data_IF_385094668733
#
_entry.id   IF_385094668733
#
_cell.length_a   1.000
_cell.length_b   1.000
_cell.length_c   1.000
_cell.angle_alpha   90.00
_cell.angle_beta   90.00
_cell.angle_gamma   90.00
#
_symmetry.space_group_name_H-M   'P 1'
#
loop_
_entity.id
_entity.type
_entity.pdbx_description
1 polymer ?
#
# COMPACT_ATOMS: atom_id res chain seq x y z
N UNK A 1 -0.97 24.04 13.80
CA UNK A 1 -0.44 25.32 12.58
C UNK A 1 -0.55 24.29 11.09
N UNK A 2 -1.34 24.10 10.03
CA UNK A 2 -0.83 23.87 9.28
C UNK A 2 0.73 24.70 8.12
N UNK A 3 1.32 23.56 7.68
CA UNK A 3 2.46 24.32 6.87
C UNK A 3 1.87 25.10 5.81
N UNK A 4 2.59 26.11 5.69
CA UNK A 4 1.62 27.11 4.80
C UNK A 4 2.18 27.10 3.17
N UNK A 5 3.39 25.52 3.19
CA UNK A 5 4.20 25.61 1.91
C UNK A 5 3.77 23.96 1.76
N UNK A 6 3.91 23.62 0.31
CA UNK A 6 4.24 22.60 0.28
C UNK A 6 5.65 21.95 0.35
N UNK A 7 5.33 19.87 0.43
CA UNK A 7 6.68 19.12 0.44
C UNK A 7 7.12 19.40 -0.69
N UNK A 8 8.83 19.31 -0.38
CA UNK A 8 9.94 19.19 -1.36
C UNK A 8 9.43 18.49 -2.46
N UNK A 9 8.95 17.46 -2.40
CA UNK A 9 8.33 16.43 -3.37
C UNK A 9 7.20 16.78 -4.47
N UNK A 10 6.27 17.89 -3.08
CA UNK A 10 5.05 18.56 -4.15
C UNK A 10 5.62 19.80 -5.26
N UNK A 11 6.90 20.33 -4.26
CA UNK A 11 7.47 21.53 -4.63
C UNK A 11 7.92 20.91 -6.16
N UNK A 12 8.88 20.47 -5.71
CA UNK A 12 9.62 19.56 -7.27
C UNK A 12 8.50 19.36 -8.38
N UNK A 13 7.45 18.89 -8.40
CA UNK A 13 6.23 18.76 -9.09
C UNK A 13 5.75 19.52 -9.65
N UNK A 14 6.09 20.89 -8.75
CA UNK A 14 4.71 22.23 -9.23
C UNK A 14 6.08 22.73 -10.09
N UNK A 15 7.77 22.49 -9.69
CA UNK A 15 8.36 23.12 -10.67
C UNK A 15 8.53 22.58 -11.91
N UNK A 16 8.67 20.67 -12.10
CA UNK A 16 8.40 20.38 -13.55
C UNK A 16 7.43 20.68 -14.52
N UNK A 17 6.39 20.72 -13.19
CA UNK A 17 4.43 21.51 -13.92
C UNK A 17 5.06 23.27 -14.95
N UNK A 18 5.64 23.89 -14.14
CA UNK A 18 6.02 25.18 -14.69
C UNK A 18 6.79 25.02 -15.41
N UNK A 19 7.80 24.19 -15.71
CA UNK A 19 9.13 24.12 -16.96
C UNK A 19 8.29 24.28 -18.04
N UNK A 20 7.37 22.77 -18.04
CA UNK A 20 6.76 22.42 -19.01
C UNK A 20 5.64 23.90 -19.86
N UNK A 21 4.86 24.34 -18.96
CA UNK A 21 4.95 25.35 -18.64
C UNK A 21 5.35 26.75 -19.91
N UNK A 22 6.22 26.85 -19.24
CA UNK A 22 7.42 28.05 -19.69
C UNK A 22 8.23 27.96 -20.79
N UNK A 23 8.14 26.24 -21.31
CA UNK A 23 8.58 25.79 -22.68
C UNK A 23 7.75 26.14 -23.53
N UNK A 24 6.35 26.21 -23.05
CA UNK A 24 4.89 26.10 -23.93
C UNK A 24 4.93 27.63 -24.38
N UNK A 25 4.63 28.37 -23.23
CA UNK A 25 5.43 30.04 -23.27
C UNK A 25 5.91 30.59 -24.34
N UNK A 26 7.51 29.88 -24.23
CA UNK A 26 8.64 30.33 -25.47
C UNK A 26 7.83 29.98 -26.44
N UNK A 27 7.15 29.06 -26.82
CA UNK A 27 6.78 28.84 -27.86
C UNK A 27 5.56 29.93 -28.48
N UNK A 28 4.89 30.38 -27.71
CA UNK A 28 3.57 31.43 -28.26
C UNK A 28 4.43 32.61 -27.77
N UNK A 29 5.48 33.01 -28.28
CA UNK A 29 5.80 34.18 -27.95
C UNK A 29 5.63 35.24 -26.77
N UNK A 30 5.10 34.52 -26.11
CA UNK A 30 5.09 34.89 -24.35
C UNK A 30 6.27 35.00 -23.54
N UNK A 31 6.14 36.21 -22.64
CA UNK A 31 7.72 36.45 -22.27
C UNK A 31 7.39 36.47 -20.55
N UNK A 32 6.34 36.13 -19.99
CA UNK A 32 6.10 36.25 -18.93
C UNK A 32 4.98 34.76 -18.14
N UNK A 33 4.94 34.10 -17.30
CA UNK A 33 3.66 33.60 -16.67
C UNK A 33 2.43 34.50 -16.14
N UNK A 34 2.72 35.73 -16.42
CA UNK A 34 1.63 36.94 -15.39
C UNK A 34 1.35 36.81 -16.99
N UNK A 35 1.45 37.19 -18.41
CA UNK A 35 1.09 37.41 -19.36
C UNK A 35 -0.59 36.42 -19.79
N UNK A 36 -0.62 35.55 -19.57
CA UNK A 36 -1.31 34.95 -19.52
C UNK A 36 -2.76 34.84 -19.29
N UNK A 37 -3.28 34.81 -20.61
CA UNK A 37 -4.80 34.94 -20.65
C UNK A 37 -5.77 33.47 -20.04
N UNK A 38 -6.58 33.82 -19.69
CA UNK A 38 -7.95 32.60 -19.50
C UNK A 38 -7.83 31.83 -20.86
N UNK A 39 -7.75 32.84 -22.13
CA UNK A 39 -7.10 31.83 -23.39
C UNK A 39 -6.27 30.86 -23.40
N UNK A 40 -5.31 31.51 -23.37
CA UNK A 40 -3.51 30.96 -22.81
C UNK A 40 -3.82 29.70 -22.35
N UNK A 41 -4.61 29.69 -20.96
CA UNK A 41 -4.45 28.63 -20.07
C UNK A 41 -5.58 27.68 -20.76
N UNK A 42 -6.50 28.18 -21.38
CA UNK A 42 -7.69 27.02 -22.55
C UNK A 42 -6.47 26.43 -23.28
N UNK A 43 -6.08 26.97 -24.17
CA UNK A 43 -5.40 26.17 -25.15
C UNK A 43 -4.07 25.56 -24.66
N UNK A 44 -3.38 25.85 -23.47
CA UNK A 44 -2.13 24.98 -23.16
C UNK A 44 -3.09 23.83 -22.27
N UNK A 45 -4.35 23.82 -21.76
CA UNK A 45 -4.98 22.65 -21.45
C UNK A 45 -5.12 21.95 -22.77
N UNK A 46 -5.60 22.48 -23.66
CA UNK A 46 -5.65 21.27 -25.04
C UNK A 46 -4.25 20.71 -25.59
N UNK A 47 -3.64 21.71 -25.29
CA UNK A 47 -1.62 21.26 -25.46
C UNK A 47 -1.70 19.77 -24.56
N UNK A 48 -1.50 19.83 -23.42
CA UNK A 48 -1.66 18.87 -22.17
C UNK A 48 -2.37 17.61 -22.72
N UNK A 49 -3.42 18.03 -23.23
CA UNK A 49 -4.86 16.95 -24.00
C UNK A 49 -4.31 16.41 -24.97
N UNK A 50 -3.76 16.81 -25.85
CA UNK A 50 -3.37 16.33 -27.14
C UNK A 50 -1.51 15.61 -26.86
N UNK A 51 -1.02 15.62 -26.07
CA UNK A 51 -0.20 15.05 -26.09
C UNK A 51 0.00 13.84 -25.74
N UNK A 52 -0.05 12.51 -27.00
CA UNK A 52 0.01 11.22 -26.88
C UNK A 52 1.06 10.21 -26.37
N UNK A 53 2.71 11.33 -25.90
CA UNK A 53 3.85 10.94 -25.57
C UNK A 53 3.16 10.94 -23.92
N UNK A 54 2.18 10.91 -23.20
CA UNK A 54 2.36 10.94 -21.66
C UNK A 54 0.86 10.43 -21.51
N UNK A 55 1.27 9.69 -20.21
CA UNK A 55 -0.08 9.06 -19.65
C UNK A 55 -1.53 9.79 -19.34
N UNK A 56 -2.84 9.22 -18.75
CA UNK A 56 -3.92 10.00 -18.35
C UNK A 56 -3.58 10.48 -16.97
N UNK A 57 -2.91 10.12 -16.00
CA UNK A 57 -2.71 10.66 -14.66
C UNK A 57 -1.27 11.70 -14.75
N UNK A 58 -0.39 11.28 -15.90
CA UNK A 58 0.32 12.27 -15.76
C UNK A 58 -0.11 13.62 -16.06
N UNK A 59 -0.94 13.68 -17.07
CA UNK A 59 -1.33 15.17 -17.59
C UNK A 59 -2.33 15.21 -16.61
N UNK A 60 -3.39 15.15 -15.51
CA UNK A 60 -3.96 15.10 -14.90
C UNK A 60 -2.64 16.17 -13.82
N UNK A 61 -1.80 15.03 -13.00
CA UNK A 61 -0.82 15.71 -12.51
C UNK A 61 -0.08 17.11 -12.75
N UNK A 62 0.30 17.42 -13.55
CA UNK A 62 0.70 18.54 -14.72
C UNK A 62 -0.51 20.07 -14.37
N UNK A 63 -1.46 19.46 -14.85
CA UNK A 63 -2.75 20.66 -14.62
C UNK A 63 -3.27 20.96 -13.35
N UNK A 64 -2.65 20.08 -12.04
CA UNK A 64 -3.17 19.73 -10.69
C UNK A 64 -2.01 20.70 -10.21
N UNK A 65 -0.99 20.32 -10.84
CA UNK A 65 0.23 21.27 -9.76
C UNK A 65 0.54 22.43 -10.46
N UNK A 66 -0.39 22.94 -11.61
CA UNK A 66 -0.45 24.53 -12.19
C UNK A 66 -1.49 25.34 -11.16
N UNK A 67 -2.56 24.25 -10.87
CA UNK A 67 -3.81 24.82 -10.43
C UNK A 67 -3.17 25.11 -8.74
N UNK A 68 -2.31 24.08 -7.96
CA UNK A 68 -1.94 24.55 -6.94
C UNK A 68 -1.04 25.68 -7.03
N UNK A 69 -0.03 25.75 -7.87
CA UNK A 69 1.17 27.04 -8.16
C UNK A 69 0.59 28.28 -8.23
N UNK A 70 -1.14 28.24 -9.07
CA UNK A 70 -1.73 29.94 -9.00
C UNK A 70 -2.16 29.79 -7.36
N UNK A 71 -2.63 28.82 -6.54
CA UNK A 71 -3.23 29.17 -5.02
C UNK A 71 -1.94 29.38 -4.68
N UNK A 72 -1.01 29.60 -4.59
CA UNK A 72 -0.02 30.85 -3.83
C UNK A 72 0.07 31.44 -4.08
N UNK A 73 -0.73 32.66 -5.34
CA UNK A 73 -0.91 33.64 -5.82
C UNK A 73 -0.59 34.97 -4.89
N UNK A 74 -1.63 34.26 -3.78
CA UNK A 74 -1.84 35.52 -2.80
C UNK A 74 -0.37 35.90 -2.11
N UNK A 75 0.62 34.97 -2.06
CA UNK A 75 1.71 34.98 -1.27
C UNK A 75 3.18 35.55 -2.55
N UNK A 76 2.21 35.75 -3.80
CA UNK A 76 3.08 36.17 -4.89
C UNK A 76 2.92 37.93 -5.12
N UNK A 77 4.22 38.25 -4.97
CA UNK A 77 4.22 40.09 -5.59
C UNK A 77 3.27 40.18 -6.77
N UNK A 78 2.73 41.23 -6.95
CA UNK A 78 1.84 42.07 -7.36
C UNK A 78 2.01 41.49 -9.58
N UNK A 79 3.72 41.54 -9.62
CA UNK A 79 4.19 41.22 -11.35
C UNK A 79 4.02 40.13 -11.50
N UNK A 80 3.92 39.16 -10.22
CA UNK A 80 4.57 37.81 -10.94
C UNK A 80 3.17 37.00 -10.41
N UNK A 81 1.83 37.59 -9.99
CA UNK A 81 0.79 37.10 -9.95
C UNK A 81 0.28 36.82 -11.30
N UNK A 82 -0.33 35.68 -11.61
CA UNK A 82 -1.35 35.41 -12.68
C UNK A 82 -2.73 35.40 -12.52
N UNK A 83 -2.89 34.61 -14.26
CA UNK A 83 -4.56 34.48 -13.61
C UNK A 83 -4.82 32.86 -13.86
N UNK A 84 -6.28 32.97 -13.26
CA UNK A 84 -6.31 31.13 -13.08
C UNK A 84 -6.26 30.23 -14.30
N UNK A 85 -6.14 29.35 -14.19
CA UNK A 85 -5.57 28.59 -15.31
C UNK A 85 -7.49 27.79 -14.94
N UNK A 86 -8.22 27.25 -16.30
CA UNK A 86 -9.21 27.36 -16.96
C UNK A 86 -10.01 26.03 -16.36
N UNK A 87 -9.23 25.50 -15.99
CA UNK A 87 -9.26 23.89 -15.39
C UNK A 87 -9.29 24.13 -14.10
N UNK A 88 -9.05 25.43 -13.19
CA UNK A 88 -9.38 25.45 -11.57
C UNK A 88 -11.02 25.87 -11.56
N UNK A 89 -11.82 26.08 -12.29
CA UNK A 89 -13.18 26.04 -11.82
C UNK A 89 -14.08 25.32 -12.73
N UNK A 90 -13.45 23.83 -13.53
CA UNK A 90 -13.63 22.89 -14.86
C UNK A 90 -13.57 21.82 -14.42
N UNK A 91 -14.06 20.69 -14.79
CA UNK A 91 -13.48 19.11 -15.13
C UNK A 91 -12.81 18.95 -16.13
N UNK A 92 -11.33 18.63 -15.55
CA UNK A 92 -10.25 17.74 -16.47
C UNK A 92 -10.70 17.37 -17.51
N UNK A 93 -11.54 17.03 -17.62
CA UNK A 93 -12.38 15.82 -18.87
C UNK A 93 -12.69 16.69 -19.92
N UNK A 94 -12.97 17.99 -20.02
CA UNK A 94 -13.00 18.62 -20.72
C UNK A 94 -11.85 19.22 -21.76
N UNK A 95 -10.34 18.87 -21.06
CA UNK A 95 -9.39 19.18 -22.05
C UNK A 95 -8.92 17.75 -22.24
N UNK A 96 -9.05 16.81 -21.09
CA UNK A 96 -8.09 15.69 -21.37
C UNK A 96 -8.94 14.07 -21.86
N UNK A 97 -10.64 14.71 -22.37
CA UNK A 97 -11.41 13.80 -22.26
C UNK A 97 -12.38 12.97 -21.21
N UNK A 98 -12.56 12.19 -21.39
CA UNK A 98 -13.16 11.24 -20.40
C UNK A 98 -12.21 10.46 -19.53
N UNK A 99 -11.57 9.74 -18.64
CA UNK A 99 -10.90 9.63 -18.00
C UNK A 99 -10.92 8.50 -18.76
N UNK A 100 -9.84 7.11 -19.73
CA UNK A 100 -9.82 6.29 -19.67
C UNK A 100 -10.43 5.02 -18.54
N UNK A 101 -11.41 4.40 -18.88
CA UNK A 101 -12.08 3.31 -18.34
C UNK A 101 -10.82 2.82 -18.18
N UNK A 102 -9.54 2.86 -18.24
CA UNK A 102 -8.11 2.14 -17.63
C UNK A 102 -8.40 2.11 -15.80
N UNK A 103 -8.31 1.14 -15.50
CA UNK A 103 -9.11 0.59 -14.19
C UNK A 103 -7.90 1.22 -13.66
N UNK A 104 -7.43 1.95 -12.75
CA UNK A 104 -6.16 2.64 -11.99
C UNK A 104 -5.61 1.26 -11.22
N UNK A 105 -6.42 0.33 -10.90
CA UNK A 105 -5.88 -1.08 -10.11
C UNK A 105 -5.03 -2.17 -11.36
N UNK A 106 -4.18 -1.95 -11.90
CA UNK A 106 -3.33 -2.96 -12.58
C UNK A 106 -3.07 -3.96 -11.61
N UNK A 107 -3.18 -4.19 -10.71
CA UNK A 107 -2.88 -5.05 -9.84
C UNK A 107 -3.90 -6.20 -9.80
N UNK A 108 -3.67 -7.65 -10.55
CA UNK A 108 -4.14 -8.34 -10.90
C UNK A 108 -4.49 -8.70 -9.55
N UNK A 109 -5.85 -9.71 -8.92
CA UNK A 109 -5.97 -10.67 -7.71
C UNK A 109 -5.15 -11.70 -7.97
N UNK A 110 -4.63 -12.17 -6.60
CA UNK A 110 -4.61 -13.70 -6.75
C UNK A 110 -5.60 -14.72 -7.26
N UNK A 111 -5.16 -15.93 -7.74
CA UNK A 111 -6.11 -16.88 -7.83
C UNK A 111 -6.49 -17.48 -7.03
N UNK A 112 -8.19 -18.07 -6.74
CA UNK A 112 -8.33 -18.32 -5.30
C UNK A 112 -7.95 -19.36 -4.56
N UNK A 113 -7.36 -20.93 -6.03
CA UNK A 113 -6.25 -21.40 -5.30
C UNK A 113 -5.35 -21.60 -5.01
N UNK A 114 -4.78 -20.39 -5.42
CA UNK A 114 -3.12 -19.86 -4.86
C UNK A 114 -3.46 -18.98 -3.93
N UNK A 115 -4.27 -18.18 -3.50
CA UNK A 115 -4.57 -17.55 -2.31
C UNK A 115 -4.84 -18.53 -0.98
N UNK A 116 -5.68 -19.02 -0.86
CA UNK A 116 -6.19 -20.44 -0.39
C UNK A 116 -4.98 -21.25 -0.08
N UNK A 117 -3.96 -21.58 -0.88
CA UNK A 117 -3.17 -22.49 -0.61
C UNK A 117 -1.82 -21.99 0.31
N UNK A 118 -1.79 -20.52 0.24
CA UNK A 118 -0.97 -19.51 0.89
C UNK A 118 -1.20 -19.37 2.21
N UNK A 119 -2.48 -19.14 2.27
CA UNK A 119 -3.85 -18.99 3.57
C UNK A 119 -3.13 -20.03 4.53
N UNK A 120 -3.62 -21.30 3.93
CA UNK A 120 -3.21 -22.67 4.84
C UNK A 120 -1.89 -22.81 5.16
N UNK A 121 -1.11 -22.61 4.06
CA UNK A 121 0.24 -22.14 4.62
C UNK A 121 0.97 -21.97 5.28
N UNK A 122 0.35 -20.24 5.82
CA UNK A 122 0.54 -19.57 6.54
C UNK A 122 0.16 -19.85 7.72
N UNK A 123 -1.44 -19.97 7.60
CA UNK A 123 -1.75 -21.06 9.05
C UNK A 123 -1.21 -21.66 9.75
N UNK A 124 -1.08 -22.77 9.04
CA UNK A 124 -0.06 -23.97 9.47
C UNK A 124 1.43 -23.24 10.26
N UNK A 125 1.44 -22.50 9.23
CA UNK A 125 3.13 -21.91 10.05
C UNK A 125 2.99 -21.27 11.38
N UNK A 126 1.96 -20.24 11.34
CA UNK A 126 1.52 -19.33 12.72
C UNK A 126 1.47 -20.28 13.87
N UNK A 127 0.52 -21.82 13.42
CA UNK A 127 -0.24 -22.03 14.40
C UNK A 127 0.70 -23.19 15.16
N UNK A 128 1.55 -23.74 14.58
CA UNK A 128 2.89 -24.43 14.80
C UNK A 128 3.77 -23.73 15.53
N UNK A 129 4.36 -22.49 14.87
CA UNK A 129 5.12 -21.65 15.93
C UNK A 129 4.10 -21.04 17.30
N UNK A 130 3.45 -21.15 17.27
CA UNK A 130 2.75 -20.80 18.77
C UNK A 130 2.49 -21.69 19.46
N UNK A 131 1.68 -22.98 19.05
CA UNK A 131 1.82 -24.28 20.19
C UNK A 131 3.17 -25.12 20.67
N UNK A 132 4.26 -24.58 19.44
CA UNK A 132 5.82 -25.03 19.53
C UNK A 132 5.98 -26.26 19.02
N UNK A 133 5.21 -26.90 18.46
CA UNK A 133 5.26 -27.51 16.91
C UNK A 133 6.11 -27.43 16.04
N UNK A 134 6.68 -25.98 16.01
CA UNK A 134 7.73 -25.93 15.05
C UNK A 134 8.26 -25.11 15.47
N UNK A 135 9.74 -25.71 15.51
CA UNK A 135 11.07 -24.74 16.08
C UNK A 135 11.14 -23.79 15.18
N UNK A 136 11.10 -22.53 15.53
CA UNK A 136 11.97 -21.81 14.51
C UNK A 136 13.38 -21.33 14.45
N UNK A 137 14.57 -21.18 13.83
CA UNK A 137 16.09 -21.42 14.04
C UNK A 137 16.88 -21.79 12.87
N UNK A 138 17.66 -21.08 12.57
CA UNK A 138 18.60 -21.92 11.61
C UNK A 138 19.66 -23.30 11.92
N UNK A 139 18.86 -24.37 12.16
CA UNK A 139 19.49 -25.75 12.52
C UNK A 139 21.01 -25.50 11.94
N UNK A 140 22.21 -25.16 12.46
CA UNK A 140 23.41 -25.05 11.75
C UNK A 140 23.67 -26.26 11.01
N UNK A 141 23.37 -26.24 9.81
CA UNK A 141 23.66 -27.44 8.51
C UNK A 141 24.90 -27.92 9.21
N UNK A 142 25.99 -27.33 9.39
CA UNK A 142 26.94 -28.15 9.23
C UNK A 142 27.34 -28.86 10.68
N UNK A 143 26.78 -28.54 12.05
CA UNK A 143 26.80 -29.24 13.04
C UNK A 143 25.70 -30.78 12.98
N UNK A 144 24.62 -30.41 12.22
CA UNK A 144 23.61 -31.78 12.09
C UNK A 144 23.91 -32.69 10.76
N UNK A 145 25.16 -32.20 9.81
CA UNK A 145 26.06 -33.02 9.15
C UNK A 145 26.93 -33.41 9.61
N UNK A 146 27.82 -32.88 10.43
CA UNK A 146 29.11 -33.10 11.19
C UNK A 146 28.71 -34.83 11.92
N UNK A 147 27.43 -34.41 13.17
CA UNK A 147 26.77 -35.29 13.31
C UNK A 147 26.63 -36.82 12.74
N UNK A 148 26.12 -36.52 12.01
CA UNK A 148 25.49 -37.66 10.69
C UNK A 148 27.09 -37.96 9.93
N UNK A 149 27.55 -37.43 9.57
CA UNK A 149 29.12 -38.41 9.09
C UNK A 149 29.42 -38.81 10.04
N UNK A 150 29.86 -38.37 11.37
CA UNK A 150 30.48 -39.01 12.30
C UNK A 150 29.78 -40.49 12.68
N UNK A 151 28.57 -40.48 12.75
CA UNK A 151 27.54 -41.49 12.71
C UNK A 151 27.54 -42.82 12.04
N UNK A 152 28.44 -41.98 10.93
CA UNK A 152 28.98 -43.56 10.03
C UNK A 152 30.42 -43.56 9.52
N UNK A 153 31.16 -42.99 10.71
CA UNK A 153 32.32 -43.55 10.82
C UNK A 153 33.23 -42.45 10.01
N UNK A 154 32.64 -41.41 9.55
CA UNK A 154 33.71 -40.67 8.86
C UNK A 154 33.51 -39.18 9.61
N UNK A 155 35.06 -38.75 9.61
CA UNK A 155 35.26 -37.32 9.90
C UNK A 155 35.48 -36.73 8.99
N UNK A 156 34.71 -35.70 8.92
CA UNK A 156 35.08 -34.38 7.77
C UNK A 156 36.58 -33.34 8.40
N UNK A 157 36.89 -33.22 7.51
CA UNK A 157 38.43 -31.99 7.58
C UNK A 157 37.66 -30.78 8.53
N UNK A 158 38.41 -30.06 9.08
CA UNK A 158 37.86 -28.87 10.20
C UNK A 158 37.56 -27.73 9.12
N UNK A 159 37.01 -27.26 9.39
CA UNK A 159 36.14 -26.45 8.19
C UNK A 159 34.94 -25.91 7.88
N UNK A 160 34.82 -25.49 6.71
CA UNK A 160 33.21 -25.37 6.21
C UNK A 160 33.08 -26.82 5.54
N UNK A 161 31.90 -27.27 5.49
CA UNK A 161 31.49 -28.09 4.83
C UNK A 161 31.50 -27.92 3.65
N UNK A 162 32.00 -28.79 2.81
CA UNK A 162 32.56 -28.88 0.76
C UNK A 162 30.69 -29.07 0.54
N UNK A 163 30.51 -28.55 -0.66
CA UNK A 163 29.19 -28.50 -1.60
C UNK A 163 29.10 -29.89 -1.45
N UNK A 164 29.83 -30.66 -1.91
CA UNK A 164 29.61 -31.91 -2.10
C UNK A 164 28.64 -33.17 -1.40
N UNK A 165 29.85 -32.74 0.14
CA UNK A 165 29.23 -33.31 1.44
C UNK A 165 28.11 -32.86 2.13
N UNK A 166 28.15 -31.92 1.64
CA UNK A 166 26.52 -30.90 2.07
C UNK A 166 25.35 -31.61 1.06
N UNK A 167 25.96 -31.77 -0.12
CA UNK A 167 24.68 -33.06 -1.39
C UNK A 167 24.98 -33.89 -0.57
N UNK A 168 25.65 -34.81 -0.46
CA UNK A 168 25.37 -36.19 -0.10
C UNK A 168 24.73 -35.96 1.53
N UNK A 169 24.77 -35.29 2.17
CA UNK A 169 23.91 -35.42 3.55
C UNK A 169 22.54 -35.31 3.29
N UNK A 170 22.34 -34.08 2.41
CA UNK A 170 20.85 -33.26 2.21
C UNK A 170 20.13 -34.48 1.51
N UNK A 171 20.99 -34.76 0.86
CA UNK A 171 20.39 -36.28 -0.07
C UNK A 171 19.89 -37.71 0.82
N UNK A 172 20.97 -38.24 1.54
CA UNK A 172 20.56 -39.49 2.35
C UNK A 172 20.00 -39.12 3.47
N UNK A 173 19.52 -37.54 4.01
CA UNK A 173 18.58 -37.68 5.17
C UNK A 173 17.49 -36.69 4.21
N UNK A 174 17.48 -36.58 3.49
CA UNK A 174 16.37 -35.86 2.70
C UNK A 174 16.17 -34.29 3.45
N UNK A 175 16.66 -33.59 3.73
CA UNK A 175 17.18 -32.76 4.43
C UNK A 175 16.59 -31.14 3.90
N UNK A 176 15.28 -30.72 4.70
CA UNK A 176 14.87 -29.21 4.33
C UNK A 176 15.09 -28.73 5.80
N UNK A 177 15.06 -27.46 4.84
CA UNK A 177 15.96 -26.16 6.04
C UNK A 177 14.52 -25.99 7.24
N UNK A 178 14.59 -26.04 8.33
CA UNK A 178 14.01 -24.99 9.01
C UNK A 178 13.15 -24.03 8.99
N UNK A 179 12.39 -24.05 8.97
CA UNK A 179 11.36 -22.77 9.05
C UNK A 179 12.36 -21.17 9.76
N UNK A 180 12.53 -20.32 9.43
CA UNK A 180 13.09 -18.90 10.25
C UNK A 180 12.23 -17.94 10.43
N UNK A 181 13.02 -17.08 11.34
CA UNK A 181 12.41 -15.68 11.85
C UNK A 181 11.73 -15.15 10.28
N UNK A 182 11.86 -15.50 9.48
CA UNK A 182 11.60 -14.57 8.02
C UNK A 182 10.29 -14.87 7.49
N UNK A 183 10.50 -16.69 8.05
CA UNK A 183 9.49 -17.53 7.81
C UNK A 183 7.79 -17.01 8.41
N UNK A 184 8.35 -16.99 9.66
CA UNK A 184 7.02 -16.54 10.54
C UNK A 184 6.88 -15.23 10.60
N UNK A 185 7.34 -14.01 9.74
CA UNK A 185 7.02 -12.35 9.52
C UNK A 185 5.83 -13.12 7.98
N UNK A 186 6.67 -13.77 7.33
CA UNK A 186 5.90 -14.25 5.98
C UNK A 186 4.51 -14.41 6.18
N UNK A 187 4.57 -15.19 6.82
CA UNK A 187 3.01 -16.32 7.21
C UNK A 187 2.10 -14.72 7.78
N UNK A 188 2.68 -14.42 9.10
CA UNK A 188 1.82 -13.46 9.46
C UNK A 188 1.32 -12.36 8.40
N UNK A 189 2.30 -11.92 7.90
CA UNK A 189 2.19 -10.91 6.59
C UNK A 189 1.08 -10.86 5.97
N UNK A 190 0.83 -12.48 5.68
CA UNK A 190 -0.20 -13.24 4.45
C UNK A 190 -1.41 -12.89 5.53
N UNK A 191 -1.70 -13.37 6.56
CA UNK A 191 -2.99 -13.58 7.24
C UNK A 191 -3.43 -12.15 7.61
N UNK A 192 -2.15 -11.31 8.00
CA UNK A 192 -2.99 -10.18 8.70
C UNK A 192 -3.31 -9.12 7.29
N UNK A 193 -2.68 -9.18 6.59
CA UNK A 193 -2.87 -8.71 4.95
C UNK A 193 -3.91 -9.12 4.31
N UNK A 194 -4.56 -10.47 4.61
CA UNK A 194 -5.38 -10.99 3.80
C UNK A 194 -6.71 -10.38 4.42
N UNK A 195 -6.72 -10.86 5.33
CA UNK A 195 -8.16 -10.80 6.59
C UNK A 195 -8.43 -9.46 7.19
N UNK A 196 -7.99 -8.37 6.87
CA UNK A 196 -7.82 -6.42 7.19
C UNK A 196 -7.85 -6.06 5.78
N UNK A 197 -7.24 -6.53 4.82
CA UNK A 197 -7.23 -5.72 3.92
C UNK A 197 -6.22 -4.82 4.24
N UNK A 198 -5.21 -4.34 5.13
CA UNK A 198 -4.41 -3.26 5.14
C UNK A 198 -3.84 -2.96 4.31
N UNK A 199 -3.16 -2.06 3.77
CA UNK A 199 -2.28 -1.46 2.92
C UNK A 199 -0.71 -1.98 3.59
N UNK A 200 -0.14 -2.32 2.42
CA UNK A 200 1.30 -3.44 2.99
C UNK A 200 2.07 -2.32 3.79
N UNK A 201 2.55 -0.72 3.49
CA UNK A 201 2.53 -0.07 4.69
C UNK A 201 2.21 -0.03 6.20
N UNK A 202 0.45 -0.23 5.89
CA UNK A 202 -0.02 -0.45 7.44
C UNK A 202 0.44 -1.14 8.18
N UNK A 203 0.78 -2.44 7.46
CA UNK A 203 0.73 -3.59 7.99
C UNK A 203 2.19 -3.84 8.80
N UNK A 204 3.23 -3.36 7.90
CA UNK A 204 4.29 -3.24 8.36
C UNK A 204 4.72 -2.73 8.90
N UNK A 205 4.01 -1.28 9.12
CA UNK A 205 4.35 -0.52 11.07
C UNK A 205 3.44 -0.83 12.14
N UNK A 206 2.90 -1.97 12.00
CA UNK A 206 2.00 -2.55 13.25
C UNK A 206 3.08 -2.70 14.41
N UNK A 207 2.66 -2.15 15.62
CA UNK A 207 2.99 -1.99 17.27
C UNK A 207 2.62 -3.06 17.94
N UNK A 208 3.49 -2.94 18.86
CA UNK A 208 2.64 -3.67 19.41
C UNK A 208 2.10 -3.38 20.91
N UNK A 209 1.40 -4.50 20.95
CA UNK A 209 0.21 -4.20 21.77
C UNK A 209 -1.09 -3.51 20.86
N UNK A 210 -1.21 -3.53 19.22
CA UNK A 210 -2.25 -2.93 18.97
C UNK A 210 -3.39 -4.16 18.52
N UNK A 211 -3.19 -5.17 19.22
CA UNK A 211 -4.56 -6.24 18.88
C UNK A 211 -5.33 -5.69 20.50
N UNK A 212 -6.48 -5.79 20.21
CA UNK A 212 -7.90 -6.05 20.71
C UNK A 212 -8.54 -6.95 20.98
N UNK A 213 -9.09 -7.46 21.70
CA UNK A 213 -10.09 -8.47 22.00
C UNK A 213 -11.24 -7.99 22.41
N UNK A 214 -12.21 -8.20 21.45
CA UNK A 214 -13.79 -7.49 21.93
C UNK A 214 -14.31 -8.86 22.34
N UNK A 215 -14.78 -9.39 23.69
CA UNK A 215 -15.84 -10.31 24.19
C UNK A 215 -17.37 -10.45 23.41
N UNK A 216 -18.41 -11.24 22.47
CA UNK A 216 -19.24 -11.09 22.03
C UNK A 216 -20.17 -10.46 23.52
N UNK A 217 -20.47 -9.18 23.52
CA UNK A 217 -21.80 -8.97 24.74
C UNK A 217 -22.76 -8.79 23.75
N UNK A 218 -23.67 -10.09 24.10
CA UNK A 218 -25.08 -10.63 24.21
C UNK A 218 -26.07 -9.81 22.48
N UNK A 219 -25.95 -10.26 21.67
CA UNK A 219 -27.32 -10.03 20.36
C UNK A 219 -27.13 -9.34 19.05
N UNK A 220 -25.69 -9.24 18.64
CA UNK A 220 -25.76 -9.05 17.37
C UNK A 220 -24.52 -9.84 16.77
N UNK A 221 -25.14 -10.58 15.83
CA UNK A 221 -23.68 -11.20 14.72
C UNK A 221 -22.46 -12.00 15.63
N UNK A 222 -22.79 -13.66 16.39
CA UNK A 222 -22.05 -13.86 17.49
C UNK A 222 -20.75 -14.57 16.80
N UNK A 223 -19.67 -13.82 16.63
CA UNK A 223 -18.59 -14.02 16.46
C UNK A 223 -17.71 -12.96 16.98
N UNK A 224 -16.92 -13.73 18.46
CA UNK A 224 -15.74 -12.73 18.60
C UNK A 224 -15.09 -11.36 17.70
N UNK A 225 -14.80 -10.66 18.09
CA UNK A 225 -14.58 -9.78 17.59
C UNK A 225 -12.99 -8.97 17.62
N UNK A 226 -11.77 -9.32 16.74
CA UNK A 226 -10.77 -8.93 16.65
C UNK A 226 -10.33 -7.58 16.58
N UNK A 227 -10.17 -6.33 16.72
CA UNK A 227 -9.72 -5.27 16.71
C UNK A 227 -8.35 -4.83 16.40
N UNK A 228 -7.48 -4.39 15.38
CA UNK A 228 -6.20 -3.72 15.37
C UNK A 228 -6.32 -2.22 15.40
N UNK A 229 -5.52 -1.78 16.04
CA UNK A 229 -4.90 -0.13 15.84
C UNK A 229 -3.76 -0.13 15.31
N UNK A 230 -3.99 0.34 14.56
CA UNK A 230 -2.70 0.44 13.55
C UNK A 230 -2.82 2.09 12.96
N UNK A 231 -1.45 2.31 12.46
CA UNK A 231 -1.55 3.83 12.08
C UNK A 231 -1.33 3.65 10.60
N UNK A 232 -2.38 4.99 10.10
CA UNK A 232 -2.91 4.83 8.71
C UNK A 232 -1.64 5.55 8.52
N UNK A 233 -1.02 6.14 6.97
CA UNK A 233 -0.04 6.53 6.53
C UNK A 233 -0.71 7.07 4.81
N UNK A 234 -1.92 7.92 4.46
CA UNK A 234 -2.33 7.79 3.44
C UNK A 234 -2.78 8.97 3.38
N UNK A 235 -2.09 10.14 2.73
CA UNK A 235 -2.58 11.47 2.83
C UNK A 235 -2.07 12.46 4.24
N UNK A 236 -1.35 11.81 5.05
CA UNK A 236 -0.49 11.82 6.50
C UNK A 236 0.40 13.12 6.15
N UNK A 237 0.38 14.44 6.08
CA UNK A 237 1.29 15.05 6.66
C UNK A 237 1.42 15.76 7.76
N UNK A 238 2.39 15.62 8.18
CA UNK A 238 3.33 16.59 9.42
C UNK A 238 2.50 17.76 9.38
N UNK A 239 2.80 18.41 10.72
CA UNK A 239 2.89 20.25 10.72
C UNK A 239 3.47 20.89 9.99
N UNK A 240 4.57 20.32 8.99
CA UNK A 240 5.76 20.98 8.23
C UNK A 240 5.44 20.53 6.80
N UNK A 241 4.43 19.80 7.09
CA UNK A 241 3.66 19.55 5.38
C UNK A 241 4.48 18.05 4.65
N UNK A 242 5.58 17.59 5.34
CA UNK A 242 5.93 16.34 5.06
C UNK A 242 5.61 15.34 4.94
N UNK A 243 5.35 13.93 4.37
CA UNK A 243 4.70 12.80 4.11
C UNK A 243 5.37 12.13 5.67
N UNK A 244 3.85 12.16 6.78
CA UNK A 244 4.66 11.81 8.07
C UNK A 244 4.59 10.29 7.93
N UNK A 245 6.09 9.71 7.97
CA UNK A 245 6.91 8.48 7.78
C UNK A 245 6.54 7.85 8.82
N UNK A 246 5.94 8.17 10.17
CA UNK A 246 5.33 7.51 10.96
C UNK A 246 4.03 7.20 11.10
N UNK A 247 3.06 7.47 10.08
CA UNK A 247 1.88 7.62 10.00
C UNK A 247 1.33 8.30 11.49
N UNK A 248 -0.29 8.42 10.81
CA UNK A 248 -1.00 8.91 12.17
C UNK A 248 -2.21 7.56 12.58
N UNK A 249 -2.60 7.63 13.84
CA UNK A 249 -3.18 6.76 14.20
C UNK A 249 -4.46 6.72 13.55
N UNK A 250 -5.12 5.56 13.57
CA UNK A 250 -6.77 5.58 12.59
C UNK A 250 -7.70 5.84 13.72
N UNK A 251 -8.79 6.70 13.30
CA UNK A 251 -9.84 6.49 14.10
C UNK A 251 -10.32 5.60 14.39
N UNK A 252 -10.70 4.90 13.15
CA UNK A 252 -11.83 3.15 12.84
C UNK A 252 -10.20 2.06 12.91
N UNK A 253 -10.13 1.27 14.17
CA UNK A 253 -9.50 0.14 14.35
C UNK A 253 -9.82 -0.83 13.20
N UNK A 254 -9.20 -1.76 12.56
CA UNK A 254 -8.94 -2.88 11.55
C UNK A 254 -10.22 -3.93 12.35
N UNK A 255 -10.93 -4.33 11.87
CA UNK A 255 -11.73 -5.26 12.47
C UNK A 255 -11.40 -6.79 11.54
N UNK A 256 -10.79 -7.95 12.28
CA UNK A 256 -10.20 -8.85 11.85
C UNK A 256 -11.16 -9.94 12.79
N UNK A 257 -10.27 -11.51 12.21
CA UNK A 257 -10.44 -12.35 12.65
C UNK A 257 -9.70 -13.22 13.40
N UNK A 258 -9.67 -14.38 14.56
CA UNK A 258 -8.89 -15.52 14.71
C UNK A 258 -7.49 -15.48 13.84
N UNK A 259 -7.05 -15.92 12.93
CA UNK A 259 -5.85 -16.21 12.32
C UNK A 259 -5.57 -15.03 12.22
N UNK A 260 -5.68 -13.82 12.04
CA UNK A 260 -5.08 -12.65 11.93
C UNK A 260 -4.62 -12.15 13.15
N UNK A 261 -5.27 -12.35 14.50
CA UNK A 261 -5.08 -12.09 16.01
C UNK A 261 -4.05 -12.99 16.48
N UNK A 262 -3.65 -14.12 16.35
CA UNK A 262 -2.68 -15.22 16.16
C UNK A 262 -1.12 -14.97 15.62
N UNK A 263 -1.79 -14.68 14.51
CA UNK A 263 -0.60 -13.83 13.62
C UNK A 263 0.08 -12.16 14.23
N UNK A 264 -0.56 -11.24 14.53
CA UNK A 264 -0.11 -10.51 15.91
C UNK A 264 0.77 -11.37 16.53
N UNK A 265 -0.07 -12.41 17.37
CA UNK A 265 0.75 -12.97 19.03
C UNK A 265 2.15 -13.27 18.26
N UNK A 266 1.85 -14.12 17.21
CA UNK A 266 3.34 -14.66 17.04
C UNK A 266 4.53 -14.25 16.41
N UNK A 267 3.97 -12.44 16.02
CA UNK A 267 4.86 -11.71 16.29
C UNK A 267 5.50 -10.60 17.20
N UNK A 268 4.47 -10.99 18.47
CA UNK A 268 4.77 -10.49 19.46
C UNK A 268 5.75 -10.96 20.16
N UNK A 269 5.74 -12.78 20.09
CA UNK A 269 6.90 -13.24 20.33
C UNK A 269 7.92 -13.67 19.89
N UNK A 270 7.72 -13.20 18.45
CA UNK A 270 9.41 -13.07 17.55
C UNK A 270 9.81 -12.10 17.84
N UNK A 271 9.41 -10.69 17.43
CA UNK A 271 9.76 -9.76 17.52
C UNK A 271 11.08 -9.07 19.12
N UNK A 272 12.03 -8.57 18.31
CA UNK A 272 12.72 -8.19 19.90
C UNK A 272 12.51 -7.04 21.02
N UNK A 273 12.71 -7.47 22.33
CA UNK A 273 12.05 -6.01 23.55
C UNK A 273 12.39 -4.85 23.14
N UNK A 274 13.42 -4.33 22.21
CA UNK A 274 13.87 -3.08 21.93
C UNK A 274 13.58 -2.72 20.78
N UNK A 275 12.82 -3.50 20.03
CA UNK A 275 11.36 -2.52 18.85
C UNK A 275 10.10 -2.43 19.22
N UNK A 276 9.55 -1.07 19.05
CA UNK A 276 7.97 -1.15 18.90
C UNK A 276 7.69 -1.91 18.00
N UNK A 277 8.17 -1.98 16.94
CA UNK A 277 7.56 -2.85 15.36
C UNK A 277 7.68 -4.45 15.59
N UNK A 278 6.40 -4.91 15.17
CA UNK A 278 6.03 -5.99 15.08
C UNK A 278 7.07 -6.57 13.51
N UNK A 279 7.22 -5.91 12.71
CA UNK A 279 7.49 -6.32 11.13
C UNK A 279 9.20 -5.89 11.41
N UNK A 280 9.90 -5.02 12.58
CA UNK A 280 11.06 -5.14 12.58
C UNK A 280 11.99 -6.01 12.18
N UNK A 281 13.46 -5.55 11.65
CA UNK A 281 14.50 -6.73 10.95
C UNK A 281 15.27 -7.02 12.57
N UNK A 282 15.25 -9.11 12.52
CA UNK A 282 15.98 -9.44 13.61
C UNK A 282 17.46 -9.51 13.66
N UNK A 283 18.08 -8.43 12.89
CA UNK A 283 19.36 -7.95 12.69
C UNK A 283 20.14 -6.95 13.44
N UNK A 284 20.74 -6.97 14.19
CA UNK A 284 21.35 -5.72 14.56
C UNK A 284 22.17 -4.97 13.52
N UNK A 285 21.91 -3.60 12.78
CA UNK A 285 23.03 -3.16 11.92
C UNK A 285 24.00 -3.37 12.09
N UNK A 286 25.22 -3.86 11.06
CA UNK A 286 26.87 -3.21 11.64
C UNK A 286 26.78 -1.64 11.47
N UNK A 287 27.01 -0.99 12.79
CA UNK A 287 27.75 -0.11 12.58
C UNK A 287 28.22 1.02 10.95
N UNK A 288 28.64 0.15 10.70
CA UNK A 288 28.81 0.86 9.29
C UNK A 288 27.79 0.98 7.76
N UNK A 289 26.44 0.37 8.35
CA UNK A 289 25.14 0.27 7.31
C UNK A 289 24.43 1.63 7.79
N UNK A 290 24.66 2.35 8.13
CA UNK A 290 23.38 3.59 7.66
C UNK A 290 22.38 3.10 6.54
N UNK A 291 21.47 2.62 6.87
CA UNK A 291 20.30 2.61 5.98
C UNK A 291 19.21 2.55 6.75
N UNK A 292 18.56 3.48 6.72
CA UNK A 292 17.06 3.96 6.86
C UNK A 292 15.94 3.32 7.17
N UNK A 293 15.35 2.63 8.42
CA UNK A 293 13.64 2.05 8.86
C UNK A 293 14.02 1.03 9.81
N UNK A 294 13.81 1.23 11.04
CA UNK A 294 13.88 -0.12 11.45
C UNK A 294 12.79 -1.44 11.29
N UNK A 295 11.88 -0.82 10.24
CA UNK A 295 10.77 -1.75 9.79
C UNK A 295 11.18 -2.55 8.31
N UNK A 296 10.72 -3.39 8.36
CA UNK A 296 10.71 -4.29 6.95
C UNK A 296 10.02 -3.23 5.68
N UNK A 297 10.66 -3.04 4.64
CA UNK A 297 9.95 -2.51 3.63
C UNK A 297 9.19 -3.44 2.45
N UNK A 298 8.51 -2.85 1.39
CA UNK A 298 7.28 -3.85 1.03
C UNK A 298 7.87 -4.63 0.06
N UNK A 299 9.56 -3.90 -0.62
CA UNK A 299 10.07 -4.82 -1.35
C UNK A 299 10.78 -6.14 -0.84
N UNK A 300 11.19 -6.00 0.57
CA UNK A 300 11.89 -7.52 1.29
C UNK A 300 10.94 -8.07 1.70
N UNK A 301 9.87 -7.93 2.45
CA UNK A 301 8.72 -8.49 2.78
C UNK A 301 7.91 -9.42 1.03
N UNK A 302 8.36 -8.48 0.21
CA UNK A 302 7.34 -9.64 -0.92
C UNK A 302 9.08 -10.91 -1.50
N UNK A 303 10.33 -10.30 -1.40
CA UNK A 303 11.04 -11.24 -1.43
C UNK A 303 11.33 -12.46 -0.05
N UNK A 304 10.59 -12.38 0.86
CA UNK A 304 10.54 -12.84 2.10
C UNK A 304 9.52 -13.62 1.68
N UNK A 305 8.15 -13.35 1.28
CA UNK A 305 7.04 -14.38 0.70
C UNK A 305 7.35 -15.22 -0.06
N UNK A 306 7.92 -14.74 -0.87
CA UNK A 306 8.96 -15.80 -2.36
C UNK A 306 9.61 -17.20 -1.60
N UNK A 307 10.49 -16.57 -0.87
CA UNK A 307 11.27 -17.44 0.44
C UNK A 307 10.43 -18.23 1.17
N UNK A 308 9.69 -18.07 1.47
CA UNK A 308 8.41 -18.79 2.51
C UNK A 308 7.85 -19.56 1.55
N UNK A 309 7.38 -19.26 0.25
CA UNK A 309 6.57 -20.35 -0.21
C UNK A 309 7.18 -21.33 -1.20
N UNK A 310 8.80 -21.17 -0.97
CA UNK A 310 9.18 -21.91 -1.98
C UNK A 310 10.14 -22.78 -0.75
N UNK A 311 10.09 -22.66 0.33
CA UNK A 311 10.90 -23.23 1.46
C UNK A 311 8.79 -24.24 2.13
N UNK A 312 7.99 -23.31 2.02
CA UNK A 312 6.54 -24.06 2.10
C UNK A 312 6.28 -25.32 0.84
N UNK A 313 6.69 -25.43 -0.22
CA UNK A 313 6.13 -26.05 -1.10
C UNK A 313 7.27 -27.16 -1.02
N UNK A 314 8.67 -27.24 -0.49
CA UNK A 314 9.34 -28.23 -0.28
C UNK A 314 8.97 -28.93 0.85
N UNK A 315 8.71 -28.49 2.14
CA UNK A 315 7.55 -29.23 3.18
C UNK A 315 6.59 -29.86 2.75
N UNK A 316 5.96 -29.10 2.07
CA UNK A 316 4.23 -29.92 1.73
C UNK A 316 4.39 -30.67 0.60
N UNK A 317 5.35 -31.00 -0.06
CA UNK A 317 5.75 -31.96 -0.98
C UNK A 317 6.25 -33.27 -0.25
N UNK A 318 7.39 -32.86 0.90
CA UNK A 318 7.76 -33.88 1.16
C UNK A 318 6.83 -34.48 2.44
N UNK A 319 5.68 -33.97 2.88
CA UNK A 319 4.53 -34.21 4.05
C UNK A 319 3.32 -34.92 2.73
N UNK A 320 3.13 -34.57 1.87
CA UNK A 320 2.00 -34.62 0.99
C UNK A 320 0.68 -33.78 1.43
N UNK A 321 1.38 -32.35 1.57
CA UNK A 321 0.43 -31.54 2.19
C UNK A 321 0.46 -31.03 0.64
N UNK A 322 -1.22 -29.83 0.25
CA UNK A 322 -1.24 -28.88 -0.70
C UNK A 322 0.07 -27.75 -0.82
N UNK A 323 0.64 -27.39 -2.20
CA UNK A 323 1.65 -26.82 -2.58
C UNK A 323 0.98 -25.50 -3.00
N UNK A 324 1.50 -24.43 -2.49
CA UNK A 324 1.12 -22.75 -3.40
C UNK A 324 1.78 -23.05 -4.96
N UNK A 325 0.45 -22.86 -5.90
CA UNK A 325 0.90 -22.83 -7.01
C UNK A 325 2.02 -22.37 -7.47
N UNK A 326 3.18 -22.10 -8.12
CA UNK A 326 3.88 -21.11 -8.41
C UNK A 326 4.22 -20.99 -10.16
N UNK A 327 3.50 -21.94 -10.44
CA UNK A 327 3.59 -22.10 -12.15
C UNK A 327 2.33 -22.07 -12.75
N UNK A 328 1.62 -22.01 -14.14
CA UNK A 328 0.32 -22.17 -14.41
C UNK A 328 -0.61 -21.66 -14.35
N UNK A 329 -1.51 -21.80 -15.21
CA UNK A 329 -3.07 -20.40 -14.82
C UNK A 329 -3.30 -20.31 -13.65
N UNK A 330 -3.03 -20.99 -12.44
CA UNK A 330 -3.47 -20.72 -11.52
C UNK A 330 -2.42 -20.76 -10.56
N UNK A 331 -1.35 -19.60 -11.40
CA UNK A 331 -0.53 -19.10 -10.01
C UNK A 331 -0.13 -18.09 -9.37
N UNK A 332 0.00 -18.06 -8.05
CA UNK A 332 0.44 -17.31 -6.80
C UNK A 332 1.30 -15.91 -8.24
N UNK A 333 2.14 -16.11 -8.69
CA UNK A 333 2.93 -14.86 -9.28
C UNK A 333 1.40 -13.91 -10.31
N UNK A 334 2.11 -12.61 -10.70
CA UNK A 334 1.57 -12.39 -11.61
C UNK A 334 1.57 -12.52 -13.42
N UNK A 335 0.97 -12.49 -14.19
CA UNK A 335 1.69 -12.64 -15.74
C UNK A 335 2.79 -12.28 -16.09
N UNK A 336 2.84 -11.09 -15.26
CA UNK A 336 4.06 -10.18 -16.01
C UNK A 336 5.31 -10.84 -15.33
N UNK A 337 5.66 -11.37 -14.25
CA UNK A 337 6.56 -12.18 -13.42
C UNK A 337 6.80 -13.20 -14.25
N UNK A 338 8.11 -13.23 -15.31
CA UNK A 338 8.65 -14.40 -15.48
C UNK A 338 9.18 -15.30 -14.49
N UNK A 339 8.51 -16.81 -14.72
CA UNK A 339 9.26 -17.51 -13.64
C UNK A 339 10.46 -18.49 -13.38
N UNK A 340 11.61 -17.03 -13.44
CA UNK A 340 12.65 -17.53 -13.32
C UNK A 340 12.96 -17.81 -11.33
N UNK A 341 13.10 -19.05 -11.50
CA UNK A 341 13.10 -19.62 -9.63
C UNK A 341 13.94 -18.67 -9.12
N UNK A 342 14.98 -18.31 -9.36
CA UNK A 342 15.82 -17.89 -8.56
C UNK A 342 15.42 -16.97 -7.51
N UNK A 343 13.97 -16.15 -8.22
CA UNK A 343 14.07 -15.09 -7.09
C UNK A 343 12.27 -14.61 -6.98
N UNK A 344 11.64 -15.46 -6.50
CA UNK A 344 10.14 -15.48 -6.87
C UNK A 344 9.50 -14.08 -5.47
N UNK A 345 9.16 -12.80 -6.36
CA UNK A 345 8.51 -11.98 -5.70
C UNK A 345 7.02 -11.53 -6.02
N UNK A 346 6.18 -11.79 -4.46
CA UNK A 346 5.10 -11.33 -4.07
C UNK A 346 4.27 -10.28 -3.97
N UNK A 347 3.57 -9.56 -4.95
CA UNK A 347 3.30 -8.20 -4.90
C UNK A 347 2.50 -8.37 -3.80
N UNK A 348 2.70 -7.44 -3.14
CA UNK A 348 1.91 -7.06 -1.89
C UNK A 348 0.66 -6.63 -1.85
N UNK A 349 0.32 -5.43 -2.63
CA UNK A 349 -0.92 -4.78 -2.92
C UNK A 349 -1.76 -5.77 -2.96
N UNK A 350 -1.66 -6.97 -3.59
CA UNK A 350 -2.76 -8.05 -4.45
C UNK A 350 -3.01 -8.55 -3.19
N UNK A 351 -2.74 -8.45 -2.05
CA UNK A 351 -3.52 -8.82 -0.85
C UNK A 351 -4.97 -8.35 -1.09
N UNK A 352 -4.64 -6.85 -0.75
CA UNK A 352 -5.55 -6.17 -0.31
C UNK A 352 -6.93 -6.15 -1.44
N UNK A 353 -5.95 -6.06 -3.09
CA UNK A 353 -7.08 -6.41 -4.30
C UNK A 353 -8.30 -7.20 -4.36
N UNK A 354 -7.16 -8.54 -3.62
CA UNK A 354 -7.64 -9.88 -3.42
C UNK A 354 -8.79 -10.00 -3.02
N UNK A 355 -8.64 -9.55 -1.22
CA UNK A 355 -10.01 -9.01 -0.37
C UNK A 355 -11.12 -8.17 -0.81
N UNK A 356 -10.63 -7.11 -1.39
CA UNK A 356 -11.57 -6.09 -1.86
C UNK A 356 -12.65 -7.11 -3.18
N UNK A 357 -11.85 -8.01 -3.94
CA UNK A 357 -12.59 -8.25 -5.20
C UNK A 357 -13.68 -9.51 -4.69
N UNK A 358 -13.12 -9.60 -3.22
CA UNK A 358 -13.82 -11.04 -2.45
C UNK A 358 -14.85 -10.23 -1.81
N UNK A 359 -15.18 -9.49 -1.56
CA UNK A 359 -16.15 -8.62 -0.53
C UNK A 359 -17.01 -7.82 -1.61
N UNK A 360 -16.61 -7.44 -2.90
CA UNK A 360 -17.12 -7.08 -3.64
C UNK A 360 -18.12 -7.84 -4.41
N UNK A 361 -17.84 -8.52 -4.45
CA UNK A 361 -18.51 -9.72 -5.31
C UNK A 361 -19.86 -10.62 -4.13
N UNK A 362 -19.96 -9.79 -3.01
CA UNK A 362 -21.05 -10.39 -1.94
C UNK A 362 -22.44 -9.41 -1.84
N UNK A 363 -23.22 -9.82 -1.69
CA UNK A 363 -24.03 -8.59 -1.24
C UNK A 363 -24.25 -7.20 -0.26
N UNK A 364 -24.22 -6.25 -1.14
CA UNK A 364 -23.93 -5.14 0.14
C UNK A 364 -22.23 -4.95 0.38
N UNK A 365 -21.71 -5.77 -0.46
CA UNK A 365 -20.52 -5.72 -0.55
C UNK A 365 -19.59 -4.52 -1.10
N UNK A 366 -20.38 -3.00 -1.42
CA UNK A 366 -19.87 -2.13 -1.75
C UNK A 366 -19.72 -1.24 -0.32
N UNK A 367 -21.09 -1.05 0.23
CA UNK A 367 -20.94 -0.11 1.54
C UNK A 367 -19.97 -1.06 2.63
N UNK A 368 -19.58 -1.96 2.31
CA UNK A 368 -18.88 -2.41 3.44
C UNK A 368 -17.19 -2.15 3.00
N UNK A 369 -17.11 -2.35 2.09
CA UNK A 369 -15.10 -1.81 1.49
C UNK A 369 -15.32 -0.01 1.50
N UNK A 370 -16.40 0.51 1.65
CA UNK A 370 -16.54 1.62 2.08
C UNK A 370 -15.98 2.47 3.47
N UNK A 371 -16.91 0.89 4.16
CA UNK A 371 -16.40 1.38 5.47
C UNK A 371 -14.96 0.52 6.13
N UNK A 372 -14.46 -0.86 5.42
CA UNK A 372 -13.40 -1.03 5.69
C UNK A 372 -11.99 -0.54 5.59
N UNK A 373 -12.27 0.82 3.99
CA UNK A 373 -11.22 1.25 4.16
C UNK A 373 -11.29 2.54 3.86
N UNK A 374 -12.15 2.92 4.42
CA UNK A 374 -12.12 4.21 5.02
C UNK A 374 -12.31 5.38 4.32
N UNK A 375 -12.96 5.05 3.00
CA UNK A 375 -13.07 5.32 1.81
C UNK A 375 -14.55 5.06 0.88
N UNK A 376 -15.65 5.52 1.89
CA UNK A 376 -17.32 5.67 1.61
C UNK A 376 -17.11 7.00 0.73
N UNK A 377 -16.31 8.19 0.40
CA UNK A 377 -16.11 8.69 -0.84
C UNK A 377 -16.02 8.31 -1.98
N UNK A 378 -15.28 7.12 -2.29
CA UNK A 378 -14.74 6.54 -3.39
C UNK A 378 -15.60 5.18 -3.77
N UNK A 379 -15.93 4.76 -3.29
CA UNK A 379 -16.31 3.07 -2.95
C UNK A 379 -17.71 3.02 -3.92
N UNK A 380 -18.59 4.39 -3.57
CA UNK A 380 -19.93 4.73 -4.07
C UNK A 380 -19.30 4.83 -6.02
N UNK A 381 -18.75 5.10 -6.72
CA UNK A 381 -18.37 5.15 -8.06
C UNK A 381 -17.58 4.19 -8.75
N UNK A 382 -17.13 3.39 -8.21
CA UNK A 382 -15.82 2.31 -8.61
C UNK A 382 -16.19 0.80 -8.40
N UNK A 383 -16.85 0.75 -9.60
CA UNK A 383 -16.62 -0.88 -10.57
C UNK A 383 -16.15 -2.28 -9.95
N UNK A 384 -16.54 -2.52 -8.49
CA UNK A 384 -16.42 -3.51 -8.21
C UNK A 384 -16.60 -4.84 -8.89
N UNK A 385 -17.99 -4.01 -8.82
CA UNK A 385 -18.78 -5.64 -9.36
C UNK A 385 -18.56 -4.81 -10.97
N UNK A 386 -17.70 -5.90 -11.68
CA UNK A 386 -18.48 -5.92 -12.98
C UNK A 386 -17.01 -6.49 -13.67
N UNK A 387 -17.38 -7.94 -14.28
CA UNK A 387 -17.19 -8.54 -15.50
C UNK A 387 -18.43 -9.04 -15.95
N UNK A 388 -18.84 -8.68 -17.50
CA UNK A 388 -20.24 -8.78 -18.08
C UNK A 388 -21.16 -10.18 -17.30
N UNK A 389 -22.51 -9.93 -16.91
CA UNK A 389 -23.56 -10.35 -17.46
C UNK A 389 -24.99 -9.96 -16.63
N UNK A 390 -24.46 -9.48 -15.37
CA UNK A 390 -25.86 -8.65 -14.56
C UNK A 390 -25.93 -7.24 -14.18
N UNK A 391 -26.84 -6.84 -15.39
CA UNK A 391 -27.44 -5.32 -15.19
C UNK A 391 -27.56 -4.71 -13.88
N UNK A 392 -26.82 -3.37 -13.55
CA UNK A 392 -27.06 -2.88 -12.51
C UNK A 392 -27.19 -1.16 -13.18
N UNK A 393 -27.49 -0.04 -13.20
CA UNK A 393 -27.62 1.45 -13.20
C UNK A 393 -26.32 2.16 -12.78
N UNK A 394 -25.68 3.03 -13.86
CA UNK A 394 -24.66 3.99 -13.48
C UNK A 394 -24.93 4.85 -11.74
N UNK A 395 -23.59 4.86 -11.60
CA UNK A 395 -23.26 5.36 -10.42
C UNK A 395 -22.00 6.60 -10.07
N UNK A 396 -23.46 7.65 -10.68
CA UNK A 396 -21.96 8.93 -11.01
C UNK A 396 -22.48 9.86 -10.08
N UNK A 397 -23.80 10.17 -9.72
CA UNK A 397 -24.76 10.55 -9.18
C UNK A 397 -24.49 11.52 -7.61
N UNK A 398 -23.80 10.32 -7.06
CA UNK A 398 -23.74 10.43 -5.09
C UNK A 398 -22.43 11.36 -5.37
N UNK A 399 -21.19 11.23 -5.88
CA UNK A 399 -20.08 11.62 -5.41
C UNK A 399 -19.69 13.46 -5.75
N UNK A 400 -20.82 14.02 -6.48
CA UNK A 400 -21.27 15.16 -6.83
C UNK A 400 -21.51 15.95 -5.59
N UNK A 401 -22.80 15.15 -5.51
CA UNK A 401 -23.52 15.53 -4.29
C UNK A 401 -22.07 15.83 -2.76
N UNK A 402 -21.35 15.02 -2.21
CA UNK A 402 -20.73 14.94 -1.45
C UNK A 402 -19.84 15.67 -1.46
N UNK A 403 -19.25 16.11 -2.27
CA UNK A 403 -18.19 16.86 -3.12
C UNK A 403 -18.84 18.24 -2.50
N UNK A 404 -19.92 18.44 -2.94
CA UNK A 404 -20.22 19.79 -2.50
C UNK A 404 -20.62 20.19 -0.99
N UNK A 405 -20.36 18.75 -0.15
CA UNK A 405 -21.53 19.33 1.23
C UNK A 405 -19.92 19.48 1.89
N UNK A 406 -18.20 19.26 1.79
CA UNK A 406 -17.32 19.09 2.37
C UNK A 406 -16.52 20.35 2.53
N UNK A 407 -17.15 20.86 0.73
CA UNK A 407 -16.58 22.57 0.53
C UNK A 407 -17.49 23.53 1.21
N UNK A 408 -18.70 23.00 1.47
CA UNK A 408 -20.06 24.30 2.18
C UNK A 408 -19.65 23.55 3.78
N UNK A 409 -19.48 22.24 4.24
CA UNK A 409 -19.23 22.38 5.07
C UNK A 409 -17.78 23.68 6.03
N UNK A 410 -16.64 23.21 4.86
CA UNK A 410 -15.20 23.96 5.36
C UNK A 410 -15.77 25.45 5.42
N UNK A 411 -16.99 26.15 4.18
CA UNK A 411 -16.94 27.51 4.10
C UNK A 411 -18.18 27.82 5.15
N UNK A 412 -18.81 26.90 5.83
CA UNK A 412 -19.62 27.22 6.71
C UNK A 412 -18.85 27.65 8.09
N UNK A 413 -17.94 26.83 8.32
CA UNK A 413 -16.97 27.17 9.50
C UNK A 413 -16.26 27.83 9.27
N UNK A 414 -15.91 28.87 8.00
CA UNK A 414 -14.72 29.96 7.90
C UNK A 414 -15.95 30.89 7.87
N UNK A 415 -16.97 31.41 7.72
CA UNK A 415 -17.70 32.31 7.97
C UNK A 415 -18.78 32.08 9.30
N UNK A 416 -18.69 30.88 10.26
CA UNK A 416 -18.99 30.98 11.37
C UNK A 416 -17.60 31.14 12.33
N UNK A 417 -16.75 31.11 11.73
CA UNK A 417 -15.36 31.71 12.47
C UNK A 417 -15.06 33.03 12.49
N UNK A 418 -16.04 33.86 11.65
CA UNK A 418 -15.57 35.23 11.58
C UNK A 418 -14.68 35.83 10.83
N UNK A 419 -14.62 35.45 9.89
CA UNK A 419 -14.27 36.86 8.78
C UNK A 419 -14.71 37.30 8.24
N UNK A 420 -15.38 39.08 9.15
CA UNK A 420 -16.10 39.33 8.16
C UNK A 420 -15.15 40.27 7.34
N UNK A 421 -15.85 39.83 5.93
CA UNK A 421 -15.55 40.87 4.77
C UNK A 421 -16.30 41.56 4.91
N UNK A 422 -16.07 43.05 5.42
CA UNK A 422 -16.74 43.86 5.80
C UNK A 422 -17.17 44.30 3.71
N UNK A 423 -18.24 44.90 3.66
CA UNK A 423 -18.83 45.65 2.30
C UNK A 423 -18.26 46.97 2.27
N UNK A 424 -17.12 47.66 1.43
CA UNK A 424 -16.54 48.72 1.26
C UNK A 424 -17.90 49.27 1.52
N UNK A 425 -18.44 50.56 2.32
CA UNK A 425 -19.22 51.88 1.80
C UNK A 425 -18.06 52.87 2.13
N UNK A 426 -17.61 53.64 0.53
CA UNK A 426 -17.67 55.26 0.81
C UNK A 426 -18.07 55.56 -0.68
N UNK A 427 -19.54 56.21 -0.65
CA UNK A 427 -19.94 57.76 -0.11
C UNK A 427 -19.33 58.52 -1.10
N UNK A 428 -19.35 59.18 -2.07
CA UNK A 428 -18.82 60.54 -2.49
C UNK A 428 -19.02 61.74 -1.79
N UNK A 429 -18.73 62.35 -1.90
CA UNK A 429 -18.14 64.02 -2.33
C UNK A 429 -17.22 65.04 -1.65
N UNK A 430 -16.75 65.14 -2.80
CA UNK A 430 -16.37 66.99 -3.21
C UNK A 430 -16.22 66.71 -4.65
#
# INVERSE_FOLDING_TARGET
>A
MKSRFPSAQTALHMFHAMKLLLDWIDTHGLSSIADLTTDDWTQYGEHVGAREDRTYSHKVAQLVHLGRLWAHNVDLPSPYAFTAPSWFSAKYSRWLGPAPVEYENKTEPFHPEAISALIVAAHTVISGYLDGTLTVGRRGIKKTAEAWFTAQGITLPPGRLSAENARQWKDATNWLQSYDAGSVRSAAFVLISYFTGMRPQEVLHLQRGCLRYNPVTSNASAAAEYTIVGREFKGLRDEYGDQLSQGAQRDQPWVTIEPAARAIEALEQLARPDTPYLFAWNRRPRESQQRQGEVATTSSIGISLGSFITLWNAHATQNGDPVVPISGPTSILSENQSGDAARLLIGTTRFRRTLAYHIANQPGGEIALGIQYGHVKSVVSLGYAGRGESGFPDVVELDALLGSWDDLTLLAEELEGGSAISPGSSRGSE
#
